data_IF_769655119588
#
_entry.id   IF_769655119588
#
_cell.length_a   1.000
_cell.length_b   1.000
_cell.length_c   1.000
_cell.angle_alpha   90.00
_cell.angle_beta   90.00
_cell.angle_gamma   90.00
#
_symmetry.space_group_name_H-M   'P 1'
#
loop_
_entity.id
_entity.type
_entity.pdbx_description
1 polymer ?
#
# COMPACT_ATOMS: atom_id res chain seq x y z
N UNK A 1 -3.39 35.18 -28.70
CA UNK A 1 -4.23 34.04 -28.42
C UNK A 1 -4.04 33.53 -27.30
N UNK A 2 -4.46 33.85 -25.90
CA UNK A 2 -4.31 33.56 -24.81
C UNK A 2 -4.48 31.89 -24.71
N UNK A 3 -4.03 30.82 -24.66
CA UNK A 3 -4.09 29.56 -24.29
C UNK A 3 -4.84 29.29 -23.06
N UNK A 4 -5.83 29.29 -22.82
CA UNK A 4 -6.53 28.99 -21.94
C UNK A 4 -5.81 27.88 -21.27
N UNK A 5 -5.48 28.23 -19.55
CA UNK A 5 -4.46 26.98 -18.86
C UNK A 5 -5.02 26.03 -19.23
N UNK A 6 -4.35 24.51 -19.43
CA UNK A 6 -5.14 23.10 -19.83
C UNK A 6 -5.31 22.91 -17.80
N UNK A 7 -7.06 22.68 -17.36
CA UNK A 7 -7.16 22.19 -16.25
C UNK A 7 -6.18 21.20 -15.79
N UNK A 8 -4.67 20.72 -15.65
CA UNK A 8 -4.29 20.32 -14.69
C UNK A 8 -5.08 19.19 -13.77
N UNK A 9 -5.15 17.68 -14.33
CA UNK A 9 -6.07 17.19 -13.93
C UNK A 9 -5.04 16.57 -12.75
N UNK A 10 -4.82 16.31 -11.38
CA UNK A 10 -4.19 15.40 -10.40
C UNK A 10 -4.74 13.97 -9.92
N UNK A 11 -3.80 13.43 -10.23
CA UNK A 11 -4.54 12.22 -9.07
C UNK A 11 -3.95 12.52 -7.72
N UNK A 12 -4.82 11.94 -6.76
CA UNK A 12 -4.77 12.09 -5.56
C UNK A 12 -4.73 10.43 -4.91
N UNK A 13 -3.78 10.53 -3.75
CA UNK A 13 -3.39 9.30 -2.87
C UNK A 13 -4.47 9.60 -1.77
N UNK A 14 -5.66 8.23 -1.42
CA UNK A 14 -6.26 8.10 0.04
C UNK A 14 -5.45 7.33 1.18
N UNK A 15 -5.02 8.38 1.86
CA UNK A 15 -4.30 7.60 3.06
C UNK A 15 -5.53 7.63 4.35
N UNK A 16 -5.63 6.53 5.31
CA UNK A 16 -6.25 6.37 6.63
C UNK A 16 -6.05 7.24 7.38
N UNK A 17 -6.94 7.90 8.01
CA UNK A 17 -7.27 8.81 9.00
C UNK A 17 -6.07 8.59 10.17
N UNK A 18 -5.95 7.06 10.25
CA UNK A 18 -4.64 6.55 11.55
C UNK A 18 -3.76 7.19 10.87
N UNK A 19 -3.21 6.85 9.74
CA UNK A 19 -1.49 7.43 9.45
C UNK A 19 -1.63 8.73 8.98
N UNK A 20 -2.66 9.30 9.38
CA UNK A 20 -2.61 10.52 9.24
C UNK A 20 -2.07 11.80 10.62
N UNK A 21 -2.26 10.88 11.84
CA UNK A 21 -1.84 11.81 12.95
C UNK A 21 -0.83 11.01 13.79
N UNK A 22 0.14 10.12 12.88
CA UNK A 22 1.23 9.53 13.48
C UNK A 22 2.60 10.43 13.26
N UNK A 23 2.68 11.58 14.43
CA UNK A 23 3.78 12.24 14.51
C UNK A 23 5.14 11.25 15.17
N UNK A 24 5.73 11.20 14.05
CA UNK A 24 6.77 10.18 14.61
C UNK A 24 8.27 11.27 14.43
N UNK A 25 9.03 10.43 15.39
CA UNK A 25 9.84 11.05 15.91
C UNK A 25 11.45 10.59 14.77
N UNK A 26 12.30 11.50 14.85
CA UNK A 26 13.53 11.54 13.50
C UNK A 26 14.20 10.41 14.53
N UNK A 27 14.89 9.56 13.43
CA UNK A 27 16.13 8.92 13.74
C UNK A 27 17.18 9.24 12.37
N UNK A 28 18.23 9.14 12.28
CA UNK A 28 18.57 9.77 10.80
C UNK A 28 19.59 7.97 10.43
N UNK A 29 19.78 7.33 9.37
CA UNK A 29 21.01 6.56 9.17
C UNK A 29 20.70 6.31 7.66
N UNK A 30 22.15 5.91 7.80
CA UNK A 30 22.88 6.05 5.98
C UNK A 30 22.35 4.75 5.42
N UNK A 31 22.23 5.19 4.04
CA UNK A 31 23.20 4.73 2.61
C UNK A 31 22.65 3.39 2.20
N UNK A 32 21.74 3.26 1.37
CA UNK A 32 21.67 2.26 0.06
C UNK A 32 20.42 2.12 -0.40
N UNK A 33 20.10 2.37 -1.41
CA UNK A 33 19.20 3.33 -2.48
C UNK A 33 17.76 2.88 -3.45
N UNK A 34 16.58 2.74 -3.07
CA UNK A 34 15.79 1.22 -4.12
C UNK A 34 14.57 2.35 -3.65
N UNK A 35 13.47 2.52 -4.79
CA UNK A 35 11.87 3.36 -4.95
C UNK A 35 10.82 3.43 -3.93
N UNK A 36 10.75 4.56 -4.05
CA UNK A 36 9.17 4.95 -2.51
C UNK A 36 8.45 3.91 -2.19
N UNK A 37 8.56 3.28 -1.29
CA UNK A 37 7.14 2.33 -0.72
C UNK A 37 7.26 2.41 0.49
N UNK A 38 5.93 2.43 1.09
CA UNK A 38 5.48 2.79 2.38
C UNK A 38 5.51 1.39 2.92
N UNK A 39 6.67 1.26 3.94
CA UNK A 39 7.14 -0.09 4.08
C UNK A 39 6.60 -1.70 4.67
N UNK A 40 4.99 -0.72 5.65
CA UNK A 40 3.85 -1.67 6.01
C UNK A 40 3.02 -2.21 4.77
N UNK A 41 2.44 -1.38 3.96
CA UNK A 41 1.87 -1.64 2.69
C UNK A 41 1.50 -2.58 1.55
N UNK A 42 3.09 -3.17 1.50
CA UNK A 42 3.09 -4.05 0.40
C UNK A 42 2.02 -5.52 0.82
N UNK A 43 1.45 -5.77 -0.25
CA UNK A 43 1.05 -6.96 -0.28
C UNK A 43 2.32 -8.55 -0.17
N UNK A 44 2.00 -9.51 0.37
CA UNK A 44 2.92 -10.53 -0.11
C UNK A 44 3.66 -10.72 -1.38
N UNK A 45 4.16 -10.63 -1.35
CA UNK A 45 4.96 -11.68 -2.89
C UNK A 45 4.48 -12.80 -2.83
N UNK A 46 3.89 -12.97 -4.31
CA UNK A 46 2.93 -13.60 -5.38
C UNK A 46 1.55 -14.10 -4.96
N UNK A 47 1.22 -12.83 -4.03
CA UNK A 47 -0.46 -12.47 -4.43
C UNK A 47 -1.14 -12.27 -5.40
N UNK A 48 -2.25 -13.19 -5.50
CA UNK A 48 -3.70 -13.17 -6.64
C UNK A 48 -4.44 -12.42 -5.61
N UNK A 49 -4.43 -10.87 -6.45
CA UNK A 49 -5.20 -9.19 -5.80
C UNK A 49 -6.43 -9.53 -6.92
N UNK A 50 -7.71 -9.78 -6.34
CA UNK A 50 -9.18 -9.62 -7.00
C UNK A 50 -9.55 -8.34 -7.33
N UNK A 51 -10.04 -8.03 -7.83
CA UNK A 51 -10.08 -6.66 -8.89
C UNK A 51 -11.59 -6.59 -9.61
N UNK A 52 -12.53 -5.93 -8.78
CA UNK A 52 -14.00 -6.00 -8.94
C UNK A 52 -13.70 -4.15 -9.87
N UNK A 53 -15.03 -4.28 -10.62
CA UNK A 53 -15.56 -3.00 -11.50
C UNK A 53 -17.09 -2.48 -11.14
N UNK A 54 -16.93 -1.15 -10.46
CA UNK A 54 -18.21 -0.78 -9.43
C UNK A 54 -18.41 0.46 -11.05
N UNK A 55 -19.07 -0.04 -11.95
CA UNK A 55 -19.06 0.29 -13.06
C UNK A 55 -18.32 0.65 -14.87
N UNK A 56 -18.13 1.92 -14.93
CA UNK A 56 -17.33 1.73 -16.34
C UNK A 56 -18.11 1.51 -17.42
N UNK A 57 -17.05 1.87 -18.47
CA UNK A 57 -17.37 1.10 -20.21
C UNK A 57 -16.43 0.07 -20.25
N UNK A 58 -17.36 -0.62 -21.39
CA UNK A 58 -15.75 -1.76 -21.63
C UNK A 58 -14.45 -1.27 -21.96
N UNK A 59 -14.18 -0.31 -22.85
CA UNK A 59 -13.22 0.18 -22.75
C UNK A 59 -12.01 0.92 -21.45
N UNK A 60 -13.10 1.70 -20.62
CA UNK A 60 -12.54 1.98 -19.16
C UNK A 60 -11.95 0.82 -18.54
N UNK A 61 -12.95 -0.41 -18.48
CA UNK A 61 -12.23 -1.53 -17.81
C UNK A 61 -11.12 -2.09 -18.46
N UNK A 62 -11.02 -2.29 -19.67
CA UNK A 62 -10.35 -2.83 -21.13
C UNK A 62 -8.64 -2.33 -20.64
N UNK A 63 -8.17 -0.42 -20.90
CA UNK A 63 -7.36 -0.08 -19.96
C UNK A 63 -6.52 0.04 -18.82
N UNK A 64 -7.75 -0.34 -17.94
CA UNK A 64 -7.47 -0.33 -16.12
C UNK A 64 -6.54 -2.10 -16.66
N UNK A 65 -7.64 -3.04 -16.83
CA UNK A 65 -6.75 -4.50 -16.87
C UNK A 65 -5.12 -4.58 -17.71
N UNK A 66 -5.07 -3.26 -18.85
CA UNK A 66 -3.75 -3.60 -19.93
C UNK A 66 -2.64 -2.83 -18.72
N UNK A 67 -2.92 -1.77 -18.32
CA UNK A 67 -2.40 -0.87 -17.35
C UNK A 67 -1.89 -2.17 -16.25
N UNK A 68 -2.76 -2.32 -15.74
CA UNK A 68 -2.34 -3.12 -14.47
C UNK A 68 -1.36 -4.50 -14.70
N UNK A 69 -1.35 -4.94 -16.08
CA UNK A 69 -0.76 -5.63 -16.61
C UNK A 69 0.48 -5.61 -16.32
N UNK A 70 0.92 -4.11 -16.76
CA UNK A 70 2.39 -3.62 -16.79
C UNK A 70 3.35 -3.69 -15.47
N UNK A 71 2.47 -3.95 -14.39
CA UNK A 71 3.14 -3.74 -13.10
C UNK A 71 3.51 -5.78 -13.00
N UNK A 72 2.66 -6.53 -13.60
CA UNK A 72 2.67 -8.06 -13.08
C UNK A 72 3.64 -8.65 -14.11
N UNK A 73 3.97 -7.63 -14.92
CA UNK A 73 5.04 -8.26 -16.11
C UNK A 73 6.95 -8.00 -15.29
N UNK A 74 6.79 -7.26 -14.39
CA UNK A 74 7.50 -6.87 -13.82
C UNK A 74 8.02 -7.52 -12.14
N UNK A 75 6.71 -7.75 -11.66
CA UNK A 75 6.32 -8.06 -10.39
C UNK A 75 5.74 -9.33 -9.63
N UNK A 76 6.11 -9.99 -8.90
CA UNK A 76 5.84 -11.07 -8.36
C UNK A 76 4.30 -10.79 -7.54
N UNK A 77 3.56 -10.25 -8.21
CA UNK A 77 1.88 -10.46 -8.15
C UNK A 77 1.45 -10.26 -8.75
N UNK A 78 -0.07 -10.43 -8.84
CA UNK A 78 -1.13 -11.33 -9.96
C UNK A 78 -2.61 -10.34 -9.61
N UNK A 79 -2.70 -9.84 -10.95
CA UNK A 79 -4.63 -9.20 -10.64
C UNK A 79 -5.53 -10.48 -11.27
N UNK A 80 -6.32 -10.75 -10.86
CA UNK A 80 -7.83 -11.94 -11.37
C UNK A 80 -9.11 -10.43 -11.33
N UNK A 81 -9.27 -10.13 -12.27
CA UNK A 81 -10.75 -9.74 -13.01
C UNK A 81 -11.91 -10.52 -13.23
N UNK A 82 -12.58 -10.78 -11.93
CA UNK A 82 -13.55 -11.60 -11.66
C UNK A 82 -14.97 -11.64 -11.06
N UNK A 83 -14.81 -10.28 -10.85
CA UNK A 83 -16.12 -9.43 -9.64
C UNK A 83 -16.37 -9.73 -8.79
N UNK A 84 -15.52 -11.01 -7.65
CA UNK A 84 -15.39 -11.31 -6.20
C UNK A 84 -16.37 -10.10 -5.73
N UNK A 85 -16.77 -10.47 -4.93
CA UNK A 85 -17.79 -9.93 -3.97
C UNK A 85 -16.72 -9.50 -2.25
N UNK A 86 -15.74 -9.90 -2.30
CA UNK A 86 -14.60 -9.80 -1.52
C UNK A 86 -13.16 -9.28 -2.50
N UNK A 87 -13.49 -8.79 -3.45
CA UNK A 87 -12.16 -7.96 -4.14
C UNK A 87 -11.76 -7.50 -3.41
N UNK A 88 -10.32 -7.60 -3.38
CA UNK A 88 -9.38 -6.64 -2.54
C UNK A 88 -9.33 -4.98 -3.24
N UNK A 89 -9.71 -5.13 -4.70
CA UNK A 89 -9.18 -3.67 -5.70
C UNK A 89 -10.67 -3.66 -5.75
N UNK A 90 -11.06 -2.47 -5.81
CA UNK A 90 -12.79 -2.19 -6.64
C UNK A 90 -12.79 -0.79 -6.83
N UNK A 91 -12.68 -0.61 -7.77
CA UNK A 91 -12.80 0.55 -9.44
C UNK A 91 -13.57 0.88 -9.62
N UNK A 92 -13.95 2.13 -9.39
CA UNK A 92 -15.10 3.11 -9.72
C UNK A 92 -15.12 3.62 -11.07
N UNK A 93 -15.34 4.79 -11.90
CA UNK A 93 -14.99 5.52 -13.10
C UNK A 93 -16.21 6.42 -13.22
N UNK A 94 -15.73 7.23 -11.53
CA UNK A 94 -16.82 8.91 -11.38
C UNK A 94 -15.90 9.59 -12.25
N UNK A 95 -16.45 10.69 -13.24
CA UNK A 95 -15.80 11.14 -13.33
C UNK A 95 -15.58 12.94 -13.00
N UNK A 96 -16.26 12.94 -11.59
CA UNK A 96 -16.54 13.83 -10.89
C UNK A 96 -15.57 13.37 -9.71
N UNK A 97 -14.85 12.41 -9.46
CA UNK A 97 -13.85 12.16 -8.06
C UNK A 97 -12.96 11.87 -8.29
N UNK A 98 -12.11 12.53 -9.44
CA UNK A 98 -10.64 12.49 -9.83
C UNK A 98 -10.09 10.95 -10.01
N UNK A 99 -9.09 10.84 -10.45
CA UNK A 99 -8.33 9.05 -10.02
C UNK A 99 -7.86 9.57 -8.71
N UNK A 100 -7.90 8.01 -7.88
CA UNK A 100 -7.15 7.84 -6.60
C UNK A 100 -7.10 6.31 -6.22
N UNK A 101 -6.17 6.12 -5.57
CA UNK A 101 -6.75 4.75 -5.29
C UNK A 101 -6.05 4.67 -3.15
N UNK A 102 -6.31 3.73 -2.37
CA UNK A 102 -5.87 3.36 -0.87
C UNK A 102 -4.50 2.46 -1.81
N UNK A 103 -3.49 2.71 -0.70
CA UNK A 103 -1.72 2.39 -0.73
C UNK A 103 -2.17 1.28 -0.34
N UNK A 104 -2.03 0.21 -0.99
CA UNK A 104 -1.39 -1.29 -0.64
C UNK A 104 -2.49 -1.86 0.07
N UNK A 105 -1.98 -2.67 1.01
CA UNK A 105 -2.58 -3.14 1.94
C UNK A 105 -3.69 -2.78 2.64
N UNK A 106 -4.30 -1.03 2.93
CA UNK A 106 -5.06 -0.12 3.45
C UNK A 106 -6.66 -0.82 2.56
N UNK A 107 -6.31 -1.52 1.28
CA UNK A 107 -7.52 -1.83 0.41
C UNK A 107 -8.36 -2.73 1.10
N UNK A 108 -7.61 -3.80 2.06
CA UNK A 108 -8.38 -4.38 2.73
C UNK A 108 -9.44 -4.17 3.86
N UNK A 109 -9.15 -2.72 4.43
CA UNK A 109 -9.17 -1.90 5.36
C UNK A 109 -11.37 -1.25 5.22
N UNK A 110 -11.28 -1.34 3.86
CA UNK A 110 -12.14 -0.18 3.59
C UNK A 110 -13.49 -1.55 3.39
N UNK A 111 -14.72 -0.40 3.37
CA UNK A 111 -15.95 -1.59 3.30
C UNK A 111 -16.13 -1.80 1.63
N UNK A 112 -16.73 -3.40 1.93
CA UNK A 112 -16.90 -3.91 0.76
C UNK A 112 -17.78 -3.40 -0.53
N UNK A 113 -18.96 -2.53 0.31
CA UNK A 113 -19.45 -1.71 -0.58
C UNK A 113 -19.20 -0.39 -1.51
N UNK A 114 -18.07 0.09 -0.26
CA UNK A 114 -17.26 1.18 -1.08
C UNK A 114 -15.86 1.08 -2.13
N UNK A 115 -15.76 2.02 -2.93
CA UNK A 115 -14.52 1.56 -3.97
C UNK A 115 -13.30 2.13 -2.86
N UNK A 116 -11.99 1.27 -3.57
CA UNK A 116 -10.91 1.14 -3.02
C UNK A 116 -10.12 2.05 -4.55
N UNK A 117 -10.53 2.33 -5.72
CA UNK A 117 -9.82 2.88 -6.38
C UNK A 117 -10.84 3.60 -7.19
N UNK A 118 -10.53 4.77 -7.73
CA UNK A 118 -11.55 6.03 -8.63
C UNK A 118 -10.56 6.21 -9.81
N UNK A 119 -11.18 5.65 -11.35
CA UNK A 119 -10.50 6.34 -12.36
C UNK A 119 -11.25 6.77 -13.08
N UNK A 120 -11.45 7.97 -12.20
CA UNK A 120 -12.21 9.56 -13.06
C UNK A 120 -11.81 9.81 -14.59
N UNK A 121 -10.42 9.78 -14.66
CA UNK A 121 -10.20 9.77 -16.35
C UNK A 121 -8.94 8.67 -16.40
N UNK A 122 -8.63 8.82 -17.51
CA UNK A 122 -8.08 7.31 -17.88
C UNK A 122 -6.68 7.31 -19.04
N UNK A 123 -6.46 9.23 -19.12
CA UNK A 123 -5.62 9.40 -20.48
C UNK A 123 -4.18 9.42 -19.83
N UNK A 124 -3.15 9.09 -21.04
CA UNK A 124 -1.75 8.46 -20.64
C UNK A 124 -1.83 6.88 -19.89
N UNK A 125 -0.71 7.30 -18.34
CA UNK A 125 -0.55 6.29 -18.05
C UNK A 125 -1.64 6.48 -16.77
N UNK A 126 -2.32 6.75 -16.45
CA UNK A 126 -3.45 7.05 -15.49
C UNK A 126 -3.95 5.97 -14.17
N UNK A 127 -3.94 4.82 -15.17
CA UNK A 127 -4.39 3.44 -14.24
C UNK A 127 -3.41 2.80 -14.28
N UNK A 128 -2.06 2.70 -14.73
CA UNK A 128 -0.78 2.39 -14.10
C UNK A 128 -0.55 3.12 -12.65
N UNK A 129 -0.51 4.17 -12.62
CA UNK A 129 -0.20 5.18 -11.84
C UNK A 129 -1.14 4.22 -10.53
N UNK A 130 -2.43 4.72 -10.57
CA UNK A 130 -3.44 3.98 -9.21
C UNK A 130 -2.92 2.48 -9.06
N UNK A 131 -2.89 1.99 -10.09
CA UNK A 131 -2.10 0.55 -9.45
C UNK A 131 -0.62 0.39 -8.78
N UNK A 132 0.01 1.41 -9.17
CA UNK A 132 1.12 1.61 -8.50
C UNK A 132 0.88 1.72 -7.05
N UNK A 133 -0.23 2.83 -6.72
CA UNK A 133 -0.44 3.06 -5.32
C UNK A 133 -1.31 1.86 -4.67
N UNK A 134 -2.13 0.71 -5.26
CA UNK A 134 -2.69 -0.33 -4.47
C UNK A 134 -1.61 -1.08 -4.77
N UNK A 135 -0.74 -1.40 -4.94
CA UNK A 135 0.56 -1.98 -5.00
C UNK A 135 1.68 -1.33 -3.66
N UNK A 136 1.22 -0.14 -3.19
CA UNK A 136 2.02 -0.02 -2.12
C UNK A 136 3.27 1.31 -2.37
N UNK A 137 3.29 1.72 -3.66
CA UNK A 137 4.02 2.97 -4.38
C UNK A 137 3.88 3.83 -3.86
N UNK A 138 4.12 5.19 -3.32
CA UNK A 138 4.20 6.57 -2.97
C UNK A 138 4.70 7.38 -3.90
N UNK A 139 4.66 8.50 -3.80
CA UNK A 139 4.85 9.63 -4.88
C UNK A 139 5.98 9.44 -5.19
N UNK A 140 6.55 9.85 -6.41
CA UNK A 140 8.04 10.19 -6.23
C UNK A 140 8.38 11.55 -6.01
N UNK A 141 7.57 12.24 -6.30
CA UNK A 141 7.43 14.13 -5.31
C UNK A 141 7.78 13.99 -4.62
N UNK A 142 7.60 13.10 -3.26
CA UNK A 142 7.90 13.10 -2.29
C UNK A 142 9.00 12.58 -1.35
N UNK A 143 9.94 12.56 -2.38
CA UNK A 143 11.28 12.03 -2.44
C UNK A 143 12.12 12.76 -1.71
N UNK A 144 12.57 12.40 -0.20
CA UNK A 144 13.51 13.16 0.47
C UNK A 144 14.64 13.61 -0.16
N UNK A 145 14.79 12.73 -0.95
CA UNK A 145 16.26 13.05 -1.43
C UNK A 145 16.25 14.26 -2.95
N UNK A 146 16.74 14.86 -3.37
CA UNK A 146 16.78 15.48 -4.71
C UNK A 146 15.18 15.67 -5.38
N UNK A 147 14.36 16.36 -4.84
CA UNK A 147 12.86 16.19 -4.90
C UNK A 147 12.71 18.02 -5.33
N UNK A 148 11.23 18.36 -5.62
CA UNK A 148 11.12 19.56 -6.16
C UNK A 148 11.36 20.80 -5.23
N UNK A 149 11.72 21.92 -5.50
CA UNK A 149 11.76 22.93 -4.96
C UNK A 149 10.43 23.98 -4.80
N UNK A 150 9.12 23.27 -4.32
CA UNK A 150 8.03 24.10 -4.02
C UNK A 150 8.34 25.18 -4.47
N UNK A 151 7.37 26.56 -5.32
CA UNK A 151 6.58 27.62 -4.99
C UNK A 151 5.46 27.48 -4.11
N UNK A 152 5.59 26.83 -2.67
CA UNK A 152 4.62 26.62 -2.00
C UNK A 152 3.16 27.71 -1.63
N UNK A 153 3.09 29.18 -1.91
CA UNK A 153 2.12 30.40 -1.85
C UNK A 153 1.31 29.66 -2.83
N UNK A 154 2.08 29.75 -3.85
CA UNK A 154 1.47 29.18 -5.39
C UNK A 154 0.62 28.07 -5.59
N UNK A 155 1.49 27.06 -5.10
CA UNK A 155 1.02 25.07 -5.27
C UNK A 155 -0.25 25.40 -4.29
N UNK A 156 -0.52 26.02 -2.90
CA UNK A 156 -1.86 26.02 -2.34
C UNK A 156 -2.75 26.56 -2.98
N UNK A 157 -2.35 27.96 -3.20
CA UNK A 157 -3.35 28.58 -3.62
C UNK A 157 -3.80 28.25 -4.92
N UNK A 158 -3.25 27.44 -5.96
CA UNK A 158 -4.21 26.83 -7.07
C UNK A 158 -4.58 26.03 -6.63
N UNK A 159 -4.46 24.59 -5.79
CA UNK A 159 -4.99 23.56 -5.32
C UNK A 159 -6.12 23.62 -4.64
N UNK A 160 -6.41 25.16 -3.89
CA UNK A 160 -7.72 25.63 -3.16
C UNK A 160 -8.57 25.66 -4.28
N UNK A 161 -8.39 26.21 -5.79
CA UNK A 161 -9.35 26.37 -6.20
C UNK A 161 -10.02 24.94 -7.45
N UNK A 162 -11.02 25.03 -7.78
CA UNK A 162 -11.41 24.16 -8.19
C UNK A 162 -9.97 23.20 -9.94
N UNK A 163 -10.04 22.20 -9.61
CA UNK A 163 -11.13 21.08 -9.50
C UNK A 163 -11.08 20.76 -8.30
N UNK A 164 -9.92 20.72 -7.83
CA UNK A 164 -9.14 20.27 -5.92
C UNK A 164 -10.33 20.60 -4.88
N UNK A 165 -10.33 22.04 -4.98
CA UNK A 165 -10.40 22.60 -3.81
C UNK A 165 -10.57 21.96 -2.15
N UNK A 166 -9.01 21.80 -2.32
CA UNK A 166 -8.17 21.10 -0.61
C UNK A 166 -8.45 22.08 -0.12
N UNK A 167 -8.36 21.47 1.26
CA UNK A 167 -7.45 21.93 2.61
C UNK A 167 -5.78 22.47 2.25
N UNK A 168 -5.68 23.30 2.90
CA UNK A 168 -3.95 23.65 2.84
C UNK A 168 -3.37 22.36 3.67
N UNK A 169 -4.44 22.04 4.68
CA UNK A 169 -3.08 20.66 5.01
C UNK A 169 -3.39 19.49 4.36
N UNK A 170 -4.42 19.27 3.80
CA UNK A 170 -4.46 18.25 2.21
C UNK A 170 -3.74 18.77 1.56
N UNK A 171 -3.29 19.71 1.09
CA UNK A 171 -2.48 19.89 0.34
C UNK A 171 -0.73 19.97 0.67
N UNK A 172 -0.05 20.64 1.90
CA UNK A 172 0.97 20.03 2.69
C UNK A 172 0.90 18.96 2.27
N UNK A 173 0.16 17.65 2.77
CA UNK A 173 -0.07 16.37 3.18
C UNK A 173 0.76 15.39 1.79
N UNK A 174 -0.12 15.82 0.79
CA UNK A 174 -0.19 15.25 -0.77
C UNK A 174 0.85 15.69 -1.45
N UNK A 175 0.88 16.63 -1.64
CA UNK A 175 2.18 17.69 -2.49
C UNK A 175 3.49 17.85 -1.74
N UNK A 176 3.40 18.84 -0.93
CA UNK A 176 4.44 19.38 -0.29
C UNK A 176 5.29 18.73 0.35
N UNK A 177 4.82 17.23 1.38
CA UNK A 177 5.04 16.73 2.54
C UNK A 177 6.43 15.99 1.85
N UNK A 178 7.57 16.04 2.21
CA UNK A 178 8.37 15.36 1.82
C UNK A 178 8.54 13.74 3.07
N UNK A 179 8.45 12.45 2.58
CA UNK A 179 8.76 11.63 3.79
C UNK A 179 10.23 11.41 4.20
N UNK A 180 10.26 10.92 5.38
CA UNK A 180 11.42 11.08 5.90
C UNK A 180 12.14 9.71 5.85
N UNK A 181 13.47 9.73 5.37
CA UNK A 181 14.05 8.50 5.05
C UNK A 181 14.08 7.35 5.63
N UNK A 182 13.49 7.34 7.17
CA UNK A 182 12.91 6.02 7.80
C UNK A 182 11.50 5.88 7.30
N UNK A 183 10.45 6.51 6.69
CA UNK A 183 9.20 6.00 6.37
C UNK A 183 9.01 5.47 5.01
N UNK A 184 10.40 5.64 4.21
CA UNK A 184 10.09 4.90 2.84
C UNK A 184 11.77 4.49 2.42
N UNK A 185 11.45 3.29 1.59
CA UNK A 185 13.02 2.97 0.81
C UNK A 185 13.07 4.40 -0.42
N UNK A 186 14.22 4.69 -0.73
CA UNK A 186 14.09 5.99 -1.91
C UNK A 186 14.80 5.72 -2.83
N UNK A 187 14.92 5.73 -4.35
CA UNK A 187 15.78 5.86 -5.09
C UNK A 187 16.22 7.18 -5.31
N UNK A 188 17.23 7.31 -6.01
CA UNK A 188 17.60 9.29 -6.74
C UNK A 188 16.00 9.67 -7.11
N UNK A 189 15.62 10.84 -7.26
CA UNK A 189 14.12 11.15 -7.72
C UNK A 189 14.36 11.20 -9.19
N UNK A 190 13.44 10.37 -9.90
CA UNK A 190 13.37 9.47 -11.15
C UNK A 190 12.13 10.57 -12.06
N UNK A 191 12.69 11.17 -12.80
CA UNK A 191 11.83 12.46 -13.31
C UNK A 191 10.82 11.50 -14.54
N UNK A 192 10.72 10.23 -14.90
CA UNK A 192 10.53 9.48 -15.75
C UNK A 192 8.92 8.59 -15.20
N UNK A 193 9.71 8.52 -13.73
CA UNK A 193 8.48 7.41 -13.03
C UNK A 193 7.01 7.91 -12.98
N UNK A 194 6.33 6.95 -13.23
CA UNK A 194 4.78 6.72 -13.31
C UNK A 194 4.52 7.16 -12.23
N UNK A 195 4.73 6.85 -10.71
CA UNK A 195 4.56 7.50 -9.72
C UNK A 195 4.81 9.10 -9.60
N UNK A 196 5.22 9.73 -10.80
CA UNK A 196 5.52 10.95 -10.16
C UNK A 196 4.32 12.19 -10.86
N UNK A 197 3.55 12.79 -10.22
CA UNK A 197 2.89 14.00 -10.82
C UNK A 197 3.02 15.10 -11.55
N UNK A 198 2.41 14.91 -12.50
CA UNK A 198 2.87 16.24 -13.55
C UNK A 198 2.50 17.57 -12.57
N UNK A 199 3.65 18.62 -12.43
CA UNK A 199 3.53 19.86 -11.94
C UNK A 199 3.66 20.74 -13.02
N UNK A 200 3.28 22.09 -13.58
CA UNK A 200 3.73 22.91 -13.68
C UNK A 200 5.02 23.90 -13.27
N UNK A 201 5.68 24.06 -13.78
CA UNK A 201 6.87 25.16 -13.85
C UNK A 201 6.48 26.19 -12.82
N UNK A 202 5.30 27.00 -12.78
CA UNK A 202 4.88 28.00 -12.07
C UNK A 202 4.71 27.53 -10.87
N UNK A 203 4.62 25.72 -10.36
CA UNK A 203 4.70 25.58 -8.69
C UNK A 203 6.30 25.52 -8.18
N UNK A 204 7.39 25.56 -8.94
CA UNK A 204 8.39 25.60 -8.50
C UNK A 204 9.24 26.86 -8.81
N UNK A 205 10.44 26.97 -7.72
CA UNK A 205 10.77 28.16 -7.59
C UNK A 205 12.06 27.95 -8.58
N UNK A 206 12.20 27.38 -9.17
CA UNK A 206 13.36 27.32 -10.44
C UNK A 206 12.98 27.22 -11.61
N UNK A 207 11.50 26.84 -11.64
CA UNK A 207 10.53 27.14 -12.79
C UNK A 207 11.01 26.01 -14.17
N UNK A 208 11.36 25.07 -13.46
CA UNK A 208 11.27 23.53 -13.66
C UNK A 208 9.85 22.89 -13.51
N UNK A 209 9.04 22.39 -14.67
CA UNK A 209 7.84 21.42 -14.14
C UNK A 209 8.24 20.11 -14.49
N UNK A 210 7.50 19.00 -13.97
CA UNK A 210 7.22 17.74 -14.36
C UNK A 210 6.70 17.15 -15.65
N UNK A 211 6.76 16.08 -15.84
CA UNK A 211 5.74 16.13 -17.56
C UNK A 211 5.11 14.60 -16.47
N UNK A 212 3.21 14.27 -17.38
CA UNK A 212 2.76 13.43 -17.20
C UNK A 212 3.69 11.82 -18.39
N UNK A 213 4.09 11.43 -17.44
CA UNK A 213 4.58 9.76 -17.29
C UNK A 213 3.86 9.01 -17.60
N UNK A 214 3.35 8.35 -19.32
CA UNK A 214 2.45 7.65 -19.81
C UNK A 214 2.86 5.91 -19.65
N UNK A 215 4.00 5.48 -19.12
CA UNK A 215 4.59 4.12 -19.45
C UNK A 215 5.53 4.03 -18.17
N UNK A 216 5.50 2.72 -17.82
CA UNK A 216 6.53 2.43 -16.63
C UNK A 216 7.83 2.89 -16.82
N UNK A 217 8.86 3.26 -15.96
CA UNK A 217 10.13 4.05 -16.00
C UNK A 217 11.07 2.52 -16.14
N UNK A 218 12.26 2.43 -16.64
CA UNK A 218 13.09 1.54 -16.43
C UNK A 218 13.11 1.82 -14.76
N UNK A 219 12.60 2.28 -13.72
CA UNK A 219 13.40 2.31 -12.60
C UNK A 219 12.17 1.60 -11.79
N UNK A 220 10.71 2.27 -12.43
CA UNK A 220 9.33 1.08 -12.02
C UNK A 220 9.59 0.30 -11.68
N UNK A 221 10.32 -0.38 -12.85
CA UNK A 221 10.45 -2.07 -13.45
C UNK A 221 11.26 -2.97 -12.50
N UNK A 222 12.63 -2.15 -12.56
CA UNK A 222 13.56 -2.41 -11.39
C UNK A 222 13.26 -2.55 -10.31
N UNK A 223 12.19 -1.58 -9.24
CA UNK A 223 12.12 -1.59 -8.06
C UNK A 223 11.20 -2.67 -7.94
N UNK A 224 9.99 -2.42 -8.65
CA UNK A 224 8.85 -3.39 -8.52
C UNK A 224 8.95 -5.03 -8.54
N UNK A 225 10.14 -5.24 -9.31
CA UNK A 225 10.51 -6.43 -9.14
C UNK A 225 11.74 -6.86 -8.22
N UNK A 226 11.90 -6.02 -7.60
CA UNK A 226 13.59 -6.30 -6.56
C UNK A 226 12.79 -6.62 -5.39
N UNK A 227 13.98 -6.89 -4.56
CA UNK A 227 13.49 -7.59 -2.87
C UNK A 227 13.16 -7.03 -2.14
N UNK A 228 13.21 -5.65 -2.59
CA UNK A 228 12.78 -4.44 -1.75
C UNK A 228 11.08 -4.20 -2.09
N UNK A 229 10.67 -4.90 -3.24
CA UNK A 229 9.03 -4.75 -3.57
C UNK A 229 8.47 -6.73 -3.53
N UNK A 230 8.52 -6.79 -4.94
CA UNK A 230 7.73 -8.31 -5.52
C UNK A 230 8.42 -8.82 -6.09
N UNK A 231 10.31 -9.54 -5.65
CA UNK A 231 10.78 -10.43 -6.38
C UNK A 231 10.56 -11.81 -6.87
N UNK A 232 10.95 -11.57 -8.57
CA UNK A 232 9.96 -12.83 -9.31
C UNK A 232 10.62 -13.96 -9.01
N UNK A 233 11.73 -14.37 -7.86
CA UNK A 233 12.00 -15.02 -7.59
C UNK A 233 11.56 -15.50 -6.50
N UNK A 234 10.34 -16.08 -6.30
CA UNK A 234 10.13 -16.37 -4.59
C UNK A 234 11.38 -17.33 -4.24
N UNK A 235 11.92 -17.37 -3.18
CA UNK A 235 11.59 -18.56 -2.15
C UNK A 235 10.39 -18.45 -1.07
N UNK A 236 9.54 -19.15 -2.05
CA UNK A 236 8.59 -19.22 -0.78
C UNK A 236 9.21 -19.73 0.84
N UNK A 237 8.90 -19.16 1.62
CA UNK A 237 8.74 -19.74 2.89
C UNK A 237 8.64 -21.04 2.69
N UNK A 238 8.96 -22.07 2.65
CA UNK A 238 8.59 -23.57 2.60
C UNK A 238 7.56 -23.29 3.73
N UNK A 239 6.51 -23.66 3.96
CA UNK A 239 5.32 -23.49 4.53
C UNK A 239 5.55 -24.20 5.90
N UNK A 240 7.13 -23.79 6.65
CA UNK A 240 6.66 -24.43 8.71
C UNK A 240 6.42 -23.52 9.12
N UNK A 241 5.12 -23.07 8.67
CA UNK A 241 4.16 -22.46 9.50
C UNK A 241 3.87 -23.26 10.81
N UNK A 242 3.60 -22.84 11.59
CA UNK A 242 3.43 -23.53 13.24
C UNK A 242 2.20 -23.57 13.12
N UNK A 243 1.80 -24.41 13.65
CA UNK A 243 0.60 -24.87 13.90
C UNK A 243 -0.17 -24.54 14.94
N UNK A 244 -1.21 -23.63 14.69
CA UNK A 244 -1.97 -22.92 16.16
C UNK A 244 -2.99 -24.09 15.99
N UNK A 245 -3.17 -24.80 17.57
CA UNK A 245 -4.47 -25.19 17.98
C UNK A 245 -5.23 -23.33 18.37
N UNK A 246 -6.67 -23.66 18.05
CA UNK A 246 -8.03 -22.95 18.03
C UNK A 246 -8.32 -22.78 19.68
N UNK A 247 -8.37 -22.17 19.86
CA UNK A 247 -8.43 -22.13 21.88
C UNK A 247 -7.63 -23.20 22.78
N UNK A 248 -6.08 -23.25 22.17
CA UNK A 248 -5.30 -23.80 23.16
C UNK A 248 -5.35 -22.85 24.65
N UNK A 249 -5.13 -23.85 25.66
CA UNK A 249 -5.16 -23.37 26.56
C UNK A 249 -4.00 -22.49 27.24
N UNK A 250 -2.77 -22.62 26.81
CA UNK A 250 -1.67 -21.65 26.52
C UNK A 250 -1.42 -21.24 25.26
N UNK A 251 -0.58 -20.27 25.43
CA UNK A 251 -0.16 -19.49 24.28
C UNK A 251 1.15 -19.92 23.82
N UNK A 252 1.02 -19.93 22.14
CA UNK A 252 2.79 -20.19 21.94
C UNK A 252 3.87 -19.22 21.87
N UNK A 253 4.94 -19.70 22.69
CA UNK A 253 5.87 -18.35 22.84
C UNK A 253 6.76 -18.47 21.55
N UNK A 254 7.50 -17.47 21.37
CA UNK A 254 8.21 -17.13 20.32
C UNK A 254 9.18 -15.91 20.60
N UNK A 255 9.31 -15.90 19.41
CA UNK A 255 10.75 -14.59 18.74
C UNK A 255 10.81 -14.04 17.99
N UNK A 256 11.36 -13.38 17.19
CA UNK A 256 11.44 -12.05 16.56
C UNK A 256 13.35 -12.30 16.37
N UNK A 257 13.87 -13.65 15.91
CA UNK A 257 15.20 -13.46 16.58
C UNK A 257 16.11 -12.80 15.53
N UNK A 258 15.89 -12.31 14.17
CA UNK A 258 16.47 -11.76 13.84
C UNK A 258 15.80 -10.42 13.30
N UNK A 259 16.45 -9.17 12.93
CA UNK A 259 15.83 -8.15 12.10
C UNK A 259 15.10 -8.47 10.74
N UNK A 260 13.92 -7.87 10.51
CA UNK A 260 13.00 -8.49 9.20
C UNK A 260 12.84 -10.03 9.24
N UNK A 261 12.95 -10.70 10.31
CA UNK A 261 12.33 -11.90 10.31
C UNK A 261 10.39 -12.32 10.83
N UNK A 262 10.33 -13.04 9.74
CA UNK A 262 8.60 -13.29 9.72
C UNK A 262 8.61 -14.56 10.31
N UNK A 263 7.53 -15.00 11.37
CA UNK A 263 6.80 -15.89 12.23
C UNK A 263 5.77 -16.26 11.22
N UNK A 264 5.83 -17.69 10.62
CA UNK A 264 4.75 -17.63 10.08
C UNK A 264 4.10 -18.89 10.81
N UNK A 265 2.77 -18.81 10.83
CA UNK A 265 1.42 -19.59 11.86
C UNK A 265 0.58 -20.24 10.78
N UNK A 266 -0.10 -21.28 11.34
CA UNK A 266 -1.01 -21.90 10.26
C UNK A 266 -2.27 -22.47 11.48
N UNK A 267 -3.63 -22.09 11.77
CA UNK A 267 -4.67 -22.77 12.45
C UNK A 267 -5.94 -23.24 11.07
N UNK A 268 -6.75 -23.64 12.06
CA UNK A 268 -7.73 -24.52 10.59
C UNK A 268 -9.19 -23.52 11.78
N UNK A 269 -9.85 -22.98 10.81
CA UNK A 269 -11.71 -22.75 11.31
C UNK A 269 -12.68 -24.05 10.69
N UNK A 270 -13.12 -24.69 11.95
CA UNK A 270 -14.10 -25.45 11.46
C UNK A 270 -15.09 -25.27 11.32
N UNK A 271 -15.69 -23.80 12.07
CA UNK A 271 -17.16 -23.29 11.55
C UNK A 271 -17.14 -21.99 11.83
N UNK A 272 -18.22 -21.48 10.80
CA UNK A 272 -17.87 -20.15 10.77
C UNK A 272 -18.09 -19.33 11.65
N UNK A 273 -17.73 -18.46 11.93
CA UNK A 273 -17.39 -17.43 13.41
C UNK A 273 -16.48 -16.26 13.31
N UNK A 274 -17.06 -15.74 14.71
CA UNK A 274 -15.68 -14.45 14.91
C UNK A 274 -14.79 -15.15 15.39
N UNK A 275 -13.19 -14.92 15.01
CA UNK A 275 -12.07 -15.68 15.67
C UNK A 275 -11.28 -13.88 15.96
N UNK A 276 -10.38 -14.66 16.93
CA UNK A 276 -9.19 -13.76 17.77
C UNK A 276 -7.84 -13.88 17.74
N UNK A 277 -7.17 -13.33 16.53
CA UNK A 277 -5.53 -13.65 16.57
C UNK A 277 -5.06 -12.60 17.38
N UNK A 278 -4.39 -12.53 18.29
CA UNK A 278 -3.16 -11.42 19.28
C UNK A 278 -2.27 -11.96 19.47
N UNK A 279 -0.75 -10.87 19.53
CA UNK A 279 -0.10 -11.08 20.04
C UNK A 279 0.25 -10.65 21.84
N UNK A 280 1.25 -11.37 22.20
CA UNK A 280 1.41 -10.38 23.65
C UNK A 280 2.97 -9.85 24.01
N UNK A 281 3.63 -9.98 24.66
CA UNK A 281 4.83 -9.47 24.96
C UNK A 281 5.43 -7.95 25.40
N UNK A 282 6.43 -7.82 25.35
CA UNK A 282 7.31 -5.92 25.55
C UNK A 282 7.35 -5.84 23.95
N UNK A 283 7.63 -7.20 22.82
CA UNK A 283 7.67 -6.58 21.39
C UNK A 283 6.97 -6.06 20.90
N UNK A 284 6.91 -4.96 19.81
CA UNK A 284 6.26 -4.07 18.52
C UNK A 284 5.88 -4.69 17.76
N UNK A 285 5.12 -5.33 17.45
CA UNK A 285 4.53 -6.70 16.54
C UNK A 285 3.18 -5.79 16.04
N UNK A 286 3.60 -6.32 14.27
CA UNK A 286 2.75 -6.44 13.31
C UNK A 286 1.96 -7.67 12.83
N UNK A 287 1.03 -8.31 12.47
CA UNK A 287 0.43 -9.20 12.07
C UNK A 287 -0.66 -9.13 11.23
N UNK A 288 -0.51 -9.92 10.24
CA UNK A 288 -1.26 -10.29 8.72
C UNK A 288 -1.65 -11.80 8.86
N UNK A 289 -3.26 -11.52 8.55
CA UNK A 289 -4.00 -12.84 8.58
C UNK A 289 -4.44 -13.38 7.27
N UNK A 290 -3.34 -14.33 6.66
CA UNK A 290 -4.19 -15.02 5.42
C UNK A 290 -4.93 -16.01 5.54
N UNK A 291 -6.44 -16.18 3.66
CA UNK A 291 -6.83 -17.24 3.64
C UNK A 291 -8.14 -16.94 3.26
N UNK A 292 -9.03 -18.35 3.16
CA UNK A 292 -8.90 -19.46 3.54
C UNK A 292 -8.21 -20.02 2.32
N UNK A 293 -7.08 -21.08 2.96
CA UNK A 293 -6.54 -21.95 1.83
C UNK A 293 -5.09 -21.07 0.84
N UNK A 294 -5.19 -20.22 0.93
CA UNK A 294 -4.12 -19.39 0.14
C UNK A 294 -3.34 -18.45 1.52
N UNK A 295 -2.06 -18.59 1.70
CA UNK A 295 -1.31 -17.94 1.94
C UNK A 295 -0.68 -16.83 2.08
N UNK A 296 -1.39 -16.23 1.19
CA UNK A 296 -0.90 -14.71 -0.04
C UNK A 296 -2.04 -14.02 0.37
N UNK A 297 -3.53 -14.86 0.30
CA UNK A 297 -4.50 -13.55 0.14
C UNK A 297 -4.60 -12.90 1.68
N UNK A 298 -4.16 -11.75 1.65
CA UNK A 298 -4.98 -10.62 2.83
C UNK A 298 -6.00 -11.04 2.87
N UNK A 299 -6.70 -10.99 4.86
CA UNK A 299 -8.20 -11.08 5.39
C UNK A 299 -7.79 -9.44 6.02
N UNK A 300 -6.96 -9.37 6.70
CA UNK A 300 -6.90 -8.84 7.77
C UNK A 300 -5.22 -8.41 8.39
N UNK A 301 -5.13 -7.25 8.74
CA UNK A 301 -3.99 -6.70 9.21
C UNK A 301 -4.04 -5.81 10.56
N UNK A 302 -3.25 -5.73 11.60
CA UNK A 302 -3.00 -5.32 12.53
C UNK A 302 -2.10 -5.08 13.44
N UNK A 303 -1.45 -3.97 13.70
CA UNK A 303 -0.06 -3.33 14.59
C UNK A 303 -0.39 -3.09 16.47
N UNK A 304 -1.58 -2.56 16.22
CA UNK A 304 -1.37 -1.69 17.63
C UNK A 304 -3.26 -2.00 18.58
N UNK A 305 -4.05 -3.29 18.02
CA UNK A 305 -4.93 -2.77 18.95
C UNK A 305 -4.92 -4.25 19.90
N UNK A 306 -4.37 -4.64 20.70
CA UNK A 306 -3.94 -5.41 21.36
C UNK A 306 -3.61 -4.94 22.47
N UNK A 307 -2.52 -5.14 23.23
CA UNK A 307 -2.20 -4.84 24.44
C UNK A 307 -1.23 -4.73 24.47
N UNK A 308 -0.72 -3.30 24.88
CA UNK A 308 0.78 -2.14 24.56
C UNK A 308 0.64 -2.55 23.00
N UNK A 309 2.08 -2.61 22.90
CA UNK A 309 2.28 -2.24 21.25
C UNK A 309 2.04 -3.69 20.59
N UNK A 310 1.19 -4.71 20.68
CA UNK A 310 0.86 -5.66 20.17
C UNK A 310 -0.78 -5.61 19.39
N UNK A 311 -0.32 -6.47 17.80
CA UNK A 311 -1.14 -6.71 17.33
C UNK A 311 -2.65 -7.63 18.17
N UNK A 312 -3.75 -7.28 17.25
CA UNK A 312 -5.17 -7.90 17.55
C UNK A 312 -5.71 -7.96 15.90
N UNK A 313 -6.19 -9.20 15.60
CA UNK A 313 -7.25 -8.94 14.55
C UNK A 313 -8.20 -9.85 15.47
N UNK A 314 -9.33 -9.41 15.19
CA UNK A 314 -10.87 -10.22 15.38
C UNK A 314 -11.50 -9.82 14.33
N UNK A 315 -12.00 -10.80 13.45
CA UNK A 315 -12.61 -10.78 12.56
C UNK A 315 -13.88 -12.36 12.42
N UNK A 316 -14.71 -12.27 10.98
CA UNK A 316 -15.72 -13.09 11.21
C UNK A 316 -14.79 -14.11 9.83
N UNK A 317 -14.77 -15.29 10.32
CA UNK A 317 -13.86 -16.29 9.27
C UNK A 317 -15.16 -17.27 8.81
N UNK A 318 -15.05 -18.24 7.50
CA UNK A 318 -15.67 -19.63 7.18
C UNK A 318 -14.58 -20.35 7.84
N UNK A 319 -15.08 -21.38 7.68
CA UNK A 319 -14.24 -22.60 7.67
C UNK A 319 -13.24 -23.11 6.30
N UNK A 320 -11.74 -23.24 6.84
CA UNK A 320 -11.33 -23.36 5.94
C UNK A 320 -9.52 -22.79 7.09
N UNK A 321 -8.44 -23.70 6.21
CA UNK A 321 -7.04 -23.29 6.85
C UNK A 321 -6.64 -21.44 6.92
N UNK A 322 -6.22 -20.77 7.83
CA UNK A 322 -5.63 -19.98 7.58
C UNK A 322 -4.49 -19.10 8.25
N UNK A 323 -3.63 -18.42 8.07
CA UNK A 323 -2.01 -18.28 7.88
C UNK A 323 -1.98 -16.83 9.00
N UNK A 324 -1.08 -17.13 9.57
CA UNK A 324 -0.80 -16.09 10.43
C UNK A 324 0.98 -15.30 10.08
N UNK A 325 1.03 -13.99 9.58
CA UNK A 325 2.14 -13.59 9.92
C UNK A 325 2.44 -12.68 10.73
N UNK A 326 3.59 -12.60 11.52
CA UNK A 326 4.08 -11.87 12.65
C UNK A 326 5.29 -11.57 12.43
N UNK A 327 5.75 -9.97 12.76
CA UNK A 327 6.97 -8.88 12.70
C UNK A 327 7.42 -8.41 13.35
N UNK A 328 8.13 -7.80 13.49
CA UNK A 328 8.25 -6.75 14.06
C UNK A 328 8.31 -5.13 13.09
N UNK A 329 7.61 -4.43 14.34
CA UNK A 329 7.13 -3.11 13.93
C UNK A 329 8.18 -2.84 13.16
N UNK A 330 9.80 -1.85 13.65
CA UNK A 330 11.13 -2.03 13.32
C UNK A 330 11.16 -3.55 12.13
N UNK A 331 11.27 -3.48 10.90
CA UNK A 331 12.14 -4.64 10.12
C UNK A 331 13.48 -4.35 9.94
N UNK A 332 14.38 -3.53 10.36
CA UNK A 332 15.56 -3.42 10.09
C UNK A 332 16.32 -3.49 11.34
N UNK A 333 16.10 -3.28 12.52
CA UNK A 333 16.41 -3.64 13.75
C UNK A 333 15.76 -4.15 14.93
N UNK A 334 14.53 -4.51 14.56
CA UNK A 334 13.71 -4.92 15.65
C UNK A 334 13.86 -6.33 16.16
N UNK A 335 13.93 -6.65 16.95
CA UNK A 335 13.88 -8.33 17.77
C UNK A 335 13.42 -8.13 18.93
N UNK A 336 12.97 -9.39 19.48
CA UNK A 336 12.18 -9.76 20.85
C UNK A 336 11.86 -10.88 20.69
N UNK A 337 10.73 -11.22 22.02
CA UNK A 337 10.16 -12.28 22.09
C UNK A 337 8.66 -11.59 22.76
N UNK A 338 7.71 -12.94 22.38
CA UNK A 338 6.64 -12.91 22.10
C UNK A 338 5.96 -14.05 22.31
N UNK A 339 4.16 -13.74 22.50
CA UNK A 339 3.24 -15.07 22.85
C UNK A 339 2.18 -14.66 22.06
N UNK A 340 1.38 -16.24 21.03
CA UNK A 340 0.65 -15.74 20.49
C UNK A 340 -0.19 -16.76 20.77
N UNK A 341 -1.56 -16.26 20.36
CA UNK A 341 -2.33 -17.14 20.08
C UNK A 341 -3.78 -16.68 19.23
N UNK A 342 -4.60 -17.62 19.16
CA UNK A 342 -6.17 -17.97 18.42
C UNK A 342 -6.95 -18.71 19.27
N UNK A 343 -8.41 -17.74 19.20
CA UNK A 343 -9.36 -18.50 19.90
C UNK A 343 -10.67 -18.11 19.24
N UNK A 344 -11.75 -18.51 19.32
CA UNK A 344 -13.26 -18.72 18.65
C UNK A 344 -13.84 -17.45 20.05
N UNK A 345 -14.47 -16.21 19.52
CA UNK A 345 -14.77 -15.36 20.03
C UNK A 345 -15.92 -16.28 21.18
#
# INVERSE_FOLDING_TARGET
>A
MSSTPEKARFCTDRILFRDQQRLQRTVDVDGRLQAITLLHKLWITGSTLHVRFLGGTPAQRQVAREQAGWWTEHANIHFVFDDAPDAQIRIAFDPTDGAWSYVGTDNVTIPPDEPTMNLGFLDGGTAAHEFGHALGLAHEHQNPDGGIRWNEPVVIKDLMGPPNNWSPETIRHNVLKKYTADQVKGTKFDPKSIMLYFFPARWTLDGVGTEANEVLSEVDKAYIGSTDAYPRTIKPPELQATELLVDAANRTPASIGAAGEEDLYKFTVATAGTYVANTRGPTDLVMDLFGPEDPTRLVASDDDSGVGLNARIATALDPGTYYLRVRHFDEKTGTGTYTMKVRSA
#
